data_IF_428773453670
#
_entry.id   IF_428773453670
#
_cell.length_a   1.000
_cell.length_b   1.000
_cell.length_c   1.000
_cell.angle_alpha   90.00
_cell.angle_beta   90.00
_cell.angle_gamma   90.00
#
_symmetry.space_group_name_H-M   'P 1'
#
loop_
_entity.id
_entity.type
_entity.pdbx_description
1 polymer ?
#
# COMPACT_ATOMS: atom_id res chain seq x y z
N UNK A 1 -13.27 -27.74 17.46
CA UNK A 1 -12.18 -27.20 17.58
C UNK A 1 -10.61 -27.58 16.68
N UNK A 2 -10.57 -27.81 15.80
CA UNK A 2 -9.83 -28.66 14.82
C UNK A 2 -8.40 -26.95 14.69
N UNK A 3 -7.38 -27.39 15.51
CA UNK A 3 -6.66 -26.10 15.83
C UNK A 3 -5.34 -26.49 14.95
N UNK A 4 -5.83 -25.81 14.12
CA UNK A 4 -4.39 -25.74 12.40
C UNK A 4 -2.89 -25.71 13.16
N UNK A 5 -1.83 -26.71 13.36
CA UNK A 5 -0.68 -26.54 13.84
C UNK A 5 -0.20 -26.30 12.70
N UNK A 6 0.16 -24.96 12.82
CA UNK A 6 1.21 -24.18 12.40
C UNK A 6 1.76 -23.42 13.33
N UNK A 7 2.91 -23.42 13.21
CA UNK A 7 4.23 -22.74 14.47
C UNK A 7 4.02 -21.23 13.65
N UNK A 8 3.46 -20.27 15.34
CA UNK A 8 2.86 -19.36 14.48
C UNK A 8 3.86 -17.79 13.51
N UNK A 9 3.52 -17.69 12.67
CA UNK A 9 4.24 -16.83 11.80
C UNK A 9 3.30 -15.60 11.40
N UNK A 10 3.57 -15.00 12.69
CA UNK A 10 3.27 -13.49 12.75
C UNK A 10 1.78 -13.27 13.56
N UNK A 11 1.59 -12.07 13.94
CA UNK A 11 0.60 -11.86 14.57
C UNK A 11 -0.94 -12.19 14.50
N UNK A 12 -0.61 -12.47 13.19
CA UNK A 12 -2.09 -12.66 12.66
C UNK A 12 -2.47 -14.71 12.41
N UNK A 13 -1.52 -15.16 13.16
CA UNK A 13 -1.53 -16.57 13.52
C UNK A 13 -2.76 -16.72 13.43
N UNK A 14 -3.48 -17.47 12.90
CA UNK A 14 -5.00 -18.32 13.21
C UNK A 14 -6.44 -17.41 12.61
N UNK A 15 -6.29 -16.76 11.80
CA UNK A 15 -7.11 -15.53 10.99
C UNK A 15 -6.90 -16.20 9.50
N UNK A 16 -8.77 -16.33 9.37
CA UNK A 16 -8.51 -16.90 7.91
C UNK A 16 -9.24 -15.75 6.75
N UNK A 17 -8.88 -15.99 5.84
CA UNK A 17 -9.19 -14.56 4.91
C UNK A 17 -9.07 -15.34 3.52
N UNK A 18 -10.55 -14.76 3.12
CA UNK A 18 -10.85 -14.82 1.71
C UNK A 18 -10.89 -13.55 0.90
N UNK A 19 -9.97 -13.61 -0.43
CA UNK A 19 -10.04 -12.97 -1.03
C UNK A 19 -10.74 -12.96 -2.73
N UNK A 20 -11.44 -12.55 -2.89
CA UNK A 20 -12.42 -12.46 -4.14
C UNK A 20 -11.25 -11.81 -5.16
N UNK A 21 -10.59 -12.40 -6.33
CA UNK A 21 -9.48 -11.72 -6.63
C UNK A 21 -10.02 -10.43 -7.91
N UNK A 22 -9.30 -9.70 -7.45
CA UNK A 22 -8.71 -8.20 -7.91
C UNK A 22 -7.65 -7.68 -8.52
N UNK A 23 -7.90 -6.59 -8.94
CA UNK A 23 -6.50 -6.15 -9.14
C UNK A 23 -6.20 -4.40 -8.04
N UNK A 24 -4.71 -4.20 -8.21
CA UNK A 24 -4.39 -3.16 -7.11
C UNK A 24 -4.42 -3.13 -5.87
N UNK A 25 -5.42 -2.45 -5.33
CA UNK A 25 -5.33 -2.01 -3.69
C UNK A 25 -5.97 -3.42 -3.03
N UNK A 26 -7.07 -4.23 -3.18
CA UNK A 26 -7.44 -5.24 -2.77
C UNK A 26 -6.84 -6.88 -2.65
N UNK A 27 -5.59 -6.80 -3.98
CA UNK A 27 -4.46 -8.06 -3.60
C UNK A 27 -3.08 -7.28 -2.36
N UNK A 28 -3.16 -6.15 -2.96
CA UNK A 28 -2.20 -5.49 -1.73
C UNK A 28 -2.71 -5.44 0.00
N UNK A 29 -4.22 -5.73 0.33
CA UNK A 29 -3.87 -5.35 1.34
C UNK A 29 -4.11 -7.25 1.68
N UNK A 30 -4.76 -7.89 0.97
CA UNK A 30 -4.50 -9.69 1.21
C UNK A 30 -3.64 -9.73 1.59
N UNK A 31 -2.31 -9.43 0.79
CA UNK A 31 -0.28 -9.75 0.81
C UNK A 31 -0.57 -9.24 2.29
N UNK A 32 -0.91 -8.07 2.34
CA UNK A 32 -0.37 -7.87 3.95
C UNK A 32 -1.19 -8.59 5.26
N UNK A 33 -1.93 -8.73 4.71
CA UNK A 33 -2.66 -9.81 6.38
C UNK A 33 -2.13 -10.85 5.99
N UNK A 34 -1.92 -11.83 4.61
CA UNK A 34 -1.34 -12.80 4.50
C UNK A 34 0.59 -12.75 5.63
N UNK A 35 1.77 -11.39 4.77
CA UNK A 35 2.52 -11.54 5.66
C UNK A 35 2.66 -11.13 6.92
N UNK A 36 1.55 -10.90 8.32
CA UNK A 36 1.42 -10.62 9.39
C UNK A 36 1.10 -12.24 9.79
N UNK A 37 0.46 -13.38 9.23
CA UNK A 37 0.55 -14.53 9.14
C UNK A 37 -1.37 -15.34 8.88
N UNK A 38 -1.59 -13.73 8.68
CA UNK A 38 -3.00 -15.06 8.15
C UNK A 38 -3.00 -15.77 7.45
N UNK A 39 -4.29 -17.02 7.08
CA UNK A 39 -4.04 -17.89 6.73
C UNK A 39 -5.32 -17.10 5.19
N UNK A 40 -5.06 -16.89 3.85
CA UNK A 40 -5.00 -16.55 2.88
C UNK A 40 -5.25 -16.77 1.74
N UNK A 41 -6.95 -17.04 1.45
CA UNK A 41 -7.28 -18.40 0.31
C UNK A 41 -7.91 -17.30 -0.82
N UNK A 42 -7.37 -16.57 -1.49
CA UNK A 42 -7.03 -16.16 -3.02
C UNK A 42 -8.60 -16.95 -3.74
N UNK A 43 -9.75 -16.85 -4.58
CA UNK A 43 -10.53 -17.08 -4.87
C UNK A 43 -10.51 -16.32 -6.25
N UNK A 44 -9.75 -17.27 -7.50
CA UNK A 44 -9.21 -16.87 -8.24
C UNK A 44 -10.43 -17.18 -9.61
N UNK A 45 -10.69 -16.32 -10.76
CA UNK A 45 -11.91 -16.82 -11.81
C UNK A 45 -11.01 -17.82 -12.61
N UNK A 46 -11.65 -18.55 -13.54
CA UNK A 46 -11.07 -18.83 -14.71
C UNK A 46 -10.93 -18.56 -15.54
N UNK A 47 -9.47 -18.46 -16.29
CA UNK A 47 -9.06 -17.92 -17.34
C UNK A 47 -8.10 -16.68 -16.65
N UNK A 48 -7.75 -16.75 -15.19
CA UNK A 48 -6.43 -16.11 -14.82
C UNK A 48 -7.15 -14.69 -14.52
N UNK A 49 -6.14 -13.73 -13.90
CA UNK A 49 -5.89 -12.31 -13.22
C UNK A 49 -5.81 -11.33 -14.77
N UNK A 50 -6.68 -10.14 -14.63
CA UNK A 50 -6.34 -9.45 -15.94
C UNK A 50 -5.12 -8.58 -16.04
N UNK A 51 -3.88 -8.69 -15.31
CA UNK A 51 -2.67 -7.83 -15.44
C UNK A 51 -1.87 -8.61 -16.16
N UNK A 52 -1.26 -8.25 -17.20
CA UNK A 52 -0.04 -9.16 -17.96
C UNK A 52 1.10 -9.03 -17.26
N UNK A 53 1.43 -9.67 -16.04
CA UNK A 53 2.58 -10.00 -15.32
C UNK A 53 2.19 -11.24 -14.73
N UNK A 54 3.44 -12.20 -15.72
CA UNK A 54 3.53 -13.65 -14.95
C UNK A 54 3.50 -14.18 -13.53
N UNK A 55 2.35 -14.80 -13.70
CA UNK A 55 1.66 -15.03 -11.93
C UNK A 55 3.07 -15.44 -10.88
N UNK A 56 4.56 -15.88 -11.66
CA UNK A 56 5.67 -16.18 -10.92
C UNK A 56 6.30 -14.70 -10.32
N UNK A 57 6.29 -13.64 -10.63
CA UNK A 57 6.32 -12.66 -10.55
C UNK A 57 5.47 -11.14 -10.10
N UNK A 58 4.41 -12.03 -9.74
CA UNK A 58 2.93 -11.11 -8.82
C UNK A 58 3.47 -11.62 -7.45
N UNK A 59 4.04 -10.30 -7.26
CA UNK A 59 4.38 -10.70 -5.19
C UNK A 59 3.59 -10.31 -4.74
N UNK A 60 2.80 -10.02 -5.21
CA UNK A 60 1.45 -9.54 -4.63
C UNK A 60 0.26 -10.73 -4.15
N UNK A 61 0.93 -11.77 -4.57
CA UNK A 61 0.27 -12.78 -4.18
C UNK A 61 1.34 -13.78 -3.58
N UNK A 62 2.33 -13.23 -2.87
CA UNK A 62 2.95 -14.14 -2.16
C UNK A 62 1.93 -14.35 -1.12
N UNK A 63 2.43 -15.63 0.04
CA UNK A 63 2.26 -15.67 1.33
C UNK A 63 0.58 -16.68 1.38
N UNK A 64 -0.15 -16.33 0.48
CA UNK A 64 -1.47 -16.41 -0.20
C UNK A 64 -1.48 -18.09 -0.92
N UNK A 65 -2.81 -18.64 -0.53
CA UNK A 65 -2.89 -20.23 -1.41
C UNK A 65 -4.33 -19.65 -2.44
N UNK A 66 -3.95 -20.05 -3.33
CA UNK A 66 -5.39 -20.02 -4.35
C UNK A 66 -6.15 -21.03 -5.02
N UNK A 67 -7.68 -21.14 -5.24
CA UNK A 67 -8.68 -21.79 -5.54
C UNK A 67 -8.90 -21.36 -6.88
N UNK A 68 -9.72 -22.04 -7.78
CA UNK A 68 -10.49 -21.32 -9.25
C UNK A 68 -11.67 -21.50 -8.77
N UNK A 69 -12.62 -20.71 -8.43
CA UNK A 69 -14.23 -20.64 -8.62
C UNK A 69 -14.61 -19.90 -10.27
N UNK A 70 -15.36 -20.56 -10.98
CA UNK A 70 -16.71 -19.74 -11.55
C UNK A 70 -18.00 -19.28 -10.60
N UNK A 71 -17.22 -17.87 -10.56
CA UNK A 71 -18.64 -17.73 -9.74
C UNK A 71 -19.96 -17.53 -10.40
N UNK A 72 -20.41 -17.62 -11.74
CA UNK A 72 -21.43 -17.66 -12.64
C UNK A 72 -21.87 -18.83 -13.37
N UNK A 73 -21.08 -19.77 -12.45
CA UNK A 73 -21.59 -21.28 -12.22
C UNK A 73 -22.67 -21.25 -11.58
N UNK A 74 -23.29 -22.62 -11.70
CA UNK A 74 -24.35 -22.83 -10.55
C UNK A 74 -23.97 -22.92 -9.53
N UNK A 75 -22.96 -23.42 -9.29
CA UNK A 75 -22.32 -24.28 -7.85
C UNK A 75 -21.41 -22.98 -7.03
N UNK A 76 -21.02 -22.01 -8.15
CA UNK A 76 -19.81 -21.29 -7.74
C UNK A 76 -19.86 -20.01 -5.83
N UNK A 77 -21.55 -19.71 -6.57
CA UNK A 77 -21.48 -18.78 -5.11
C UNK A 77 -21.62 -19.47 -3.80
N UNK A 78 -22.15 -20.91 -3.95
CA UNK A 78 -22.14 -21.98 -2.71
C UNK A 78 -21.03 -21.97 -2.56
N UNK A 79 -19.50 -22.07 -2.92
CA UNK A 79 -18.78 -22.81 -2.50
C UNK A 79 -17.95 -21.13 -2.07
N UNK A 80 -18.00 -20.55 -2.74
CA UNK A 80 -17.64 -19.30 -2.05
C UNK A 80 -18.07 -19.03 -0.31
N UNK A 81 -19.27 -18.89 -0.59
CA UNK A 81 -20.28 -18.74 0.95
C UNK A 81 -19.87 -20.30 1.95
N UNK A 82 -19.24 -20.93 1.37
CA UNK A 82 -18.74 -21.95 2.16
C UNK A 82 -17.36 -21.82 2.56
N UNK A 83 -16.38 -21.11 1.82
CA UNK A 83 -15.22 -20.91 2.18
C UNK A 83 -15.55 -19.23 3.52
N UNK A 84 -16.75 -18.71 2.90
CA UNK A 84 -16.93 -17.82 3.76
C UNK A 84 -17.42 -18.08 5.49
N UNK A 85 -18.27 -19.02 5.65
CA UNK A 85 -18.43 -19.70 6.68
C UNK A 85 -17.54 -19.79 7.53
N UNK A 86 -16.08 -20.25 7.24
CA UNK A 86 -15.04 -20.38 7.55
C UNK A 86 -14.21 -19.16 7.92
N UNK A 87 -13.96 -18.36 7.42
CA UNK A 87 -13.51 -17.03 7.48
C UNK A 87 -13.77 -16.15 8.45
N UNK A 88 -12.57 -15.56 8.69
CA UNK A 88 -12.95 -14.26 9.77
C UNK A 88 -12.94 -13.18 8.84
N UNK A 89 -12.24 -12.77 7.66
CA UNK A 89 -12.67 -11.62 6.80
C UNK A 89 -12.82 -12.53 5.53
N UNK A 90 -13.75 -11.94 4.45
CA UNK A 90 -13.45 -11.69 3.31
C UNK A 90 -13.36 -9.80 2.63
N UNK A 91 -12.27 -10.09 1.90
CA UNK A 91 -12.22 -8.84 1.06
C UNK A 91 -12.56 -9.26 -0.32
N UNK A 92 -13.42 -8.01 -1.51
CA UNK A 92 -13.73 -7.76 -2.39
C UNK A 92 -13.47 -6.57 -3.19
N UNK A 93 -13.23 -6.23 -4.31
CA UNK A 93 -12.95 -5.27 -4.84
C UNK A 93 -13.57 -4.80 -6.27
N UNK A 94 -15.13 -5.25 -6.19
CA UNK A 94 -15.27 -5.39 -7.06
C UNK A 94 -16.57 -4.01 -7.39
N UNK A 95 -17.04 -3.25 -8.92
CA UNK A 95 -18.24 -2.67 -8.43
C UNK A 95 -19.76 -2.57 -7.40
N UNK A 96 -19.91 -1.58 -7.30
CA UNK A 96 -21.35 -2.00 -5.77
C UNK A 96 -21.93 -2.30 -6.99
N UNK A 97 -22.67 -3.23 -5.92
CA UNK A 97 -23.53 -4.15 -6.39
C UNK A 97 -23.51 -5.30 -7.33
N UNK A 98 -22.03 -5.56 -7.62
CA UNK A 98 -21.25 -6.86 -8.65
C UNK A 98 -21.85 -8.09 -7.51
N UNK A 99 -21.16 -8.09 -6.25
CA UNK A 99 -20.93 -9.31 -5.37
C UNK A 99 -22.52 -9.51 -5.21
N UNK A 100 -23.44 -8.68 -4.97
CA UNK A 100 -24.56 -9.36 -5.02
C UNK A 100 -25.15 -9.94 -6.05
N UNK A 101 -24.86 -9.31 -7.12
CA UNK A 101 -25.32 -10.64 -8.63
C UNK A 101 -25.21 -11.46 -8.88
N UNK A 102 -23.73 -11.44 -8.04
CA UNK A 102 -22.94 -12.86 -7.98
C UNK A 102 -23.41 -13.54 -6.87
N UNK A 103 -24.08 -13.31 -6.29
CA UNK A 103 -24.45 -14.27 -4.69
C UNK A 103 -23.16 -14.45 -3.59
N UNK A 104 -22.81 -13.63 -3.83
CA UNK A 104 -21.98 -13.30 -2.62
C UNK A 104 -21.15 -12.22 -1.84
N UNK A 105 -22.49 -11.45 -1.71
CA UNK A 105 -22.81 -10.17 -1.10
C UNK A 105 -22.65 -9.88 0.39
N UNK A 106 -22.84 -9.07 0.96
CA UNK A 106 -22.47 -9.19 2.25
C UNK A 106 -23.61 -9.93 3.48
N UNK A 107 -24.72 -9.71 2.67
CA UNK A 107 -25.74 -10.30 3.36
C UNK A 107 -25.72 -11.90 3.33
N UNK A 108 -25.76 -12.53 1.97
CA UNK A 108 -26.16 -13.74 1.90
C UNK A 108 -24.57 -14.49 2.33
N UNK A 109 -23.15 -13.64 2.85
CA UNK A 109 -22.26 -14.27 3.68
C UNK A 109 -22.63 -13.82 5.07
N UNK A 110 -22.96 -12.92 5.45
CA UNK A 110 -23.20 -13.14 7.14
C UNK A 110 -24.75 -13.87 7.28
N UNK A 111 -25.98 -14.12 6.69
CA UNK A 111 -26.49 -15.43 6.48
C UNK A 111 -26.06 -16.37 6.86
N UNK A 112 -24.59 -17.09 6.62
CA UNK A 112 -23.80 -17.98 6.80
C UNK A 112 -23.05 -17.94 7.90
N UNK A 113 -22.54 -16.83 8.15
CA UNK A 113 -21.50 -16.52 9.12
C UNK A 113 -21.64 -15.16 9.51
N UNK A 114 -22.68 -14.86 10.61
CA UNK A 114 -22.86 -13.77 11.22
C UNK A 114 -21.20 -13.01 12.02
N UNK A 115 -20.22 -13.58 11.91
CA UNK A 115 -19.22 -13.10 12.70
C UNK A 115 -18.05 -12.28 11.54
N UNK A 116 -18.27 -12.84 10.25
CA UNK A 116 -17.46 -12.12 9.19
C UNK A 116 -17.51 -10.68 8.94
N UNK A 117 -15.95 -10.52 9.26
CA UNK A 117 -15.65 -8.98 8.43
C UNK A 117 -15.81 -8.66 7.33
N UNK A 118 -16.71 -7.96 6.63
CA UNK A 118 -16.86 -8.53 4.91
C UNK A 118 -16.41 -6.85 4.22
N UNK A 119 -14.94 -7.07 4.22
CA UNK A 119 -14.33 -5.62 3.52
C UNK A 119 -14.81 -5.76 1.88
N UNK A 120 -14.86 -4.16 1.94
CA UNK A 120 -15.01 -3.57 0.12
C UNK A 120 -14.17 -2.26 0.09
N UNK A 121 -13.19 -3.37 -1.08
CA UNK A 121 -12.44 -2.27 -1.45
C UNK A 121 -12.75 -1.38 -3.11
N UNK A 122 -12.97 0.08 -2.96
CA UNK A 122 -13.72 0.44 -3.96
C UNK A 122 -12.96 1.92 -4.15
N UNK A 123 -12.97 2.39 -5.48
CA UNK A 123 -12.42 3.92 -5.81
C UNK A 123 -13.80 4.64 -5.04
N UNK A 124 -14.43 5.16 -5.51
CA UNK A 124 -15.38 5.86 -4.79
C UNK A 124 -16.47 5.31 -3.76
N UNK A 125 -15.87 4.58 -3.14
CA UNK A 125 -17.26 4.00 -2.19
C UNK A 125 -18.28 2.84 -2.48
N UNK A 126 -19.33 2.42 -1.88
CA UNK A 126 -20.57 2.09 -2.14
C UNK A 126 -21.95 3.02 -2.57
N UNK A 127 -21.48 4.13 -2.23
CA UNK A 127 -22.78 5.25 -2.45
C UNK A 127 -22.04 6.99 -3.12
N UNK A 128 -23.06 7.55 -3.54
CA UNK A 128 -23.02 8.23 -3.93
C UNK A 128 -22.89 8.55 -5.74
N UNK A 129 -22.72 9.84 -6.13
CA UNK A 129 -22.91 10.15 -7.58
C UNK A 129 -21.98 9.36 -8.63
N UNK A 130 -20.61 8.66 -7.91
CA UNK A 130 -19.38 8.19 -8.81
C UNK A 130 -19.38 6.69 -8.60
N UNK A 131 -20.63 6.41 -7.64
CA UNK A 131 -20.51 4.86 -6.89
C UNK A 131 -20.30 3.91 -8.45
N UNK A 132 -20.94 3.63 -9.28
CA UNK A 132 -20.95 2.87 -10.41
C UNK A 132 -19.98 3.04 -11.36
N UNK A 133 -19.35 4.40 -11.34
CA UNK A 133 -18.27 4.91 -12.32
C UNK A 133 -17.04 4.26 -12.34
N UNK A 134 -16.83 3.71 -13.19
CA UNK A 134 -15.17 3.55 -13.47
C UNK A 134 -14.00 4.67 -13.17
N UNK A 135 -13.18 4.16 -12.47
CA UNK A 135 -12.27 5.00 -12.45
C UNK A 135 -10.54 3.93 -12.27
N UNK A 136 -9.33 4.71 -11.54
CA UNK A 136 -8.03 4.30 -11.59
C UNK A 136 -7.43 5.19 -10.59
N UNK A 137 -6.90 4.94 -9.98
CA UNK A 137 -5.62 5.53 -9.02
C UNK A 137 -6.15 6.88 -9.33
N UNK A 138 -5.34 7.44 -10.08
CA UNK A 138 -5.62 8.91 -10.97
C UNK A 138 -6.68 9.31 -10.81
N UNK A 139 -7.51 8.98 -10.98
CA UNK A 139 -8.85 9.75 -11.38
C UNK A 139 -9.27 9.56 -9.93
N UNK A 140 -9.02 8.85 -8.90
CA UNK A 140 -9.77 8.84 -7.44
C UNK A 140 -8.82 9.61 -6.85
N UNK A 141 -7.94 10.26 -6.66
CA UNK A 141 -7.09 10.93 -6.12
C UNK A 141 -7.18 12.71 -6.61
N UNK A 142 -7.68 12.61 -7.61
CA UNK A 142 -7.50 13.78 -8.58
C UNK A 142 -8.88 15.18 -8.31
N UNK A 143 -9.99 14.65 -7.65
CA UNK A 143 -11.42 15.22 -7.28
C UNK A 143 -10.61 15.52 -5.15
N UNK A 144 -9.49 14.86 -5.11
CA UNK A 144 -9.62 14.69 -3.23
C UNK A 144 -8.63 16.08 -3.22
N UNK A 145 -8.01 16.51 -4.14
CA UNK A 145 -7.04 17.80 -4.01
C UNK A 145 -5.32 17.68 -3.83
N UNK A 146 -5.19 16.21 -3.79
CA UNK A 146 -4.19 15.85 -3.66
C UNK A 146 -3.62 15.48 -4.44
N UNK A 147 -3.84 15.07 -5.75
CA UNK A 147 -2.99 15.48 -7.15
C UNK A 147 -2.17 16.34 -7.46
N UNK A 148 -3.51 17.47 -6.85
CA UNK A 148 -3.39 19.19 -7.56
C UNK A 148 -2.18 19.63 -6.56
N UNK A 149 -1.41 19.04 -5.41
CA UNK A 149 -0.31 19.09 -4.37
C UNK A 149 1.09 18.78 -5.04
N UNK A 150 0.81 17.83 -5.95
CA UNK A 150 1.84 17.42 -6.62
C UNK A 150 2.43 17.97 -7.76
N UNK A 151 4.09 17.65 -7.63
CA UNK A 151 5.30 18.13 -8.53
C UNK A 151 5.60 19.94 -8.54
N UNK A 152 5.91 20.42 -9.66
CA UNK A 152 6.11 21.62 -9.76
C UNK A 152 5.15 22.55 -9.87
N UNK A 153 5.38 23.90 -9.69
CA UNK A 153 4.13 25.05 -9.61
C UNK A 153 4.02 24.90 -11.65
N UNK A 154 4.70 25.12 -12.35
CA UNK A 154 4.54 25.80 -13.97
C UNK A 154 4.44 24.34 -14.93
N UNK A 155 4.62 23.36 -14.25
CA UNK A 155 4.63 21.78 -14.58
C UNK A 155 3.05 20.74 -14.47
N UNK A 156 2.39 20.16 -15.32
CA UNK A 156 1.45 19.44 -15.23
C UNK A 156 1.23 18.71 -13.67
N UNK A 157 0.66 18.75 -12.55
CA UNK A 157 0.67 17.97 -11.53
C UNK A 157 1.52 16.53 -11.65
N UNK A 158 2.19 15.80 -10.77
CA UNK A 158 3.23 14.52 -11.27
C UNK A 158 2.34 13.69 -10.64
N UNK A 159 2.54 12.55 -11.34
CA UNK A 159 1.84 11.14 -10.61
C UNK A 159 2.73 10.53 -9.49
N UNK A 160 2.01 10.38 -8.51
CA UNK A 160 2.19 9.45 -7.73
C UNK A 160 2.84 7.93 -7.55
N UNK A 161 2.56 7.06 -8.87
CA UNK A 161 2.36 5.74 -9.06
C UNK A 161 1.11 5.93 -8.99
N UNK A 162 0.84 4.66 -8.10
CA UNK A 162 -0.36 4.34 -7.80
C UNK A 162 -0.19 3.90 -5.86
N UNK A 163 1.31 4.97 -5.49
CA UNK A 163 1.39 4.42 -3.82
C UNK A 163 0.17 5.20 -2.91
N UNK A 164 -0.15 6.58 -3.71
CA UNK A 164 -0.66 7.10 -3.05
C UNK A 164 -2.73 7.10 -2.63
N UNK A 165 -2.80 6.83 -3.89
CA UNK A 165 -4.41 6.11 -3.83
C UNK A 165 -4.68 4.55 -3.71
N UNK A 166 -4.59 3.92 -4.27
CA UNK A 166 -4.68 2.87 -4.04
C UNK A 166 -3.93 1.76 -3.25
N UNK A 167 -2.80 2.29 -2.59
CA UNK A 167 -2.06 1.69 -1.26
C UNK A 167 -2.41 2.75 -0.02
N UNK A 168 -1.57 3.27 -0.04
CA UNK A 168 -1.62 4.32 1.26
C UNK A 168 -3.58 5.08 1.35
N UNK A 169 -4.10 5.82 0.34
CA UNK A 169 -5.34 5.59 0.60
C UNK A 169 -6.23 4.27 0.56
N UNK A 170 -6.52 3.72 0.00
CA UNK A 170 -7.05 2.10 -0.12
C UNK A 170 -6.47 0.90 0.31
N UNK A 171 -6.07 0.46 0.50
CA UNK A 171 -5.22 -0.55 0.79
C UNK A 171 -5.44 -0.73 2.22
N UNK A 172 -4.34 -0.01 2.65
CA UNK A 172 -4.05 0.27 4.30
C UNK A 172 -5.19 1.14 4.98
N UNK A 173 -6.20 1.30 4.46
CA UNK A 173 -7.66 2.07 4.69
C UNK A 173 -8.05 0.71 5.08
N UNK A 174 -8.30 0.24 4.26
CA UNK A 174 -9.24 -1.34 3.95
C UNK A 174 -8.49 -2.47 5.55
N UNK A 175 -6.82 -2.70 5.46
CA UNK A 175 -6.50 -3.47 6.75
C UNK A 175 -6.94 -2.68 7.75
N UNK A 176 -6.20 -1.37 8.05
CA UNK A 176 -7.48 -0.49 9.31
C UNK A 176 -8.13 -0.85 9.94
N UNK A 177 -9.40 -1.06 9.09
CA UNK A 177 -10.72 -1.31 9.45
C UNK A 177 -11.69 -2.37 9.43
N UNK A 178 -10.54 -3.61 8.41
CA UNK A 178 -10.69 -5.38 8.43
C UNK A 178 -10.08 -5.58 9.78
N UNK A 179 -9.03 -5.00 10.10
CA UNK A 179 -8.60 -5.13 11.76
C UNK A 179 -9.05 -4.94 12.93
N UNK A 180 -9.76 -3.74 12.71
CA UNK A 180 -10.61 -3.12 13.77
C UNK A 180 -12.25 -3.70 13.77
N UNK A 181 -12.37 -4.26 12.54
CA UNK A 181 -13.61 -4.82 12.95
C UNK A 181 -13.50 -6.44 13.10
N UNK A 182 -12.30 -6.94 13.24
CA UNK A 182 -12.41 -8.25 13.42
C UNK A 182 -11.92 -7.94 15.08
N UNK A 183 -11.34 -6.96 15.61
CA UNK A 183 -11.06 -6.99 16.88
C UNK A 183 -12.43 -6.84 17.61
N UNK A 184 -13.36 -6.19 16.81
CA UNK A 184 -14.47 -5.82 17.54
C UNK A 184 -15.87 -7.46 17.47
N UNK A 185 -15.48 -8.17 16.63
CA UNK A 185 -16.20 -9.47 16.17
C UNK A 185 -15.76 -10.66 16.89
N UNK A 186 -14.59 -10.36 17.50
CA UNK A 186 -13.73 -11.00 18.42
C UNK A 186 -14.54 -11.15 19.61
N UNK A 187 -14.48 -9.86 20.16
CA UNK A 187 -15.19 -9.36 21.68
C UNK A 187 -16.80 -9.67 21.59
N UNK A 188 -17.55 -9.33 20.23
CA UNK A 188 -18.87 -9.35 20.51
C UNK A 188 -19.35 -10.43 19.64
N UNK A 189 -19.18 -11.13 18.92
CA UNK A 189 -19.31 -12.44 17.96
C UNK A 189 -20.34 -11.74 16.85
N UNK A 190 -20.37 -10.26 16.50
CA UNK A 190 -20.60 -10.17 15.02
C UNK A 190 -20.16 -9.26 14.24
N UNK A 191 -19.93 -9.19 13.20
CA UNK A 191 -18.49 -9.22 11.96
C UNK A 191 -19.92 -7.61 11.27
N UNK A 192 -18.96 -7.09 10.50
CA UNK A 192 -19.98 -5.77 10.02
C UNK A 192 -18.89 -5.39 8.15
N UNK A 193 -19.37 -4.52 8.06
CA UNK A 193 -19.08 -4.66 6.96
C UNK A 193 -18.26 -3.04 6.69
N UNK A 194 -16.88 -3.48 6.11
CA UNK A 194 -16.04 -2.28 6.01
C UNK A 194 -16.09 -1.61 4.44
N UNK A 195 -16.79 -0.18 4.79
CA UNK A 195 -16.33 0.38 3.42
C UNK A 195 -15.02 1.20 3.17
N UNK A 196 -14.05 0.76 2.28
CA UNK A 196 -13.04 1.45 2.93
C UNK A 196 -12.56 1.24 0.64
N UNK A 197 -13.39 3.71 0.46
CA UNK A 197 -13.04 4.47 -0.83
C UNK A 197 -11.82 4.70 -0.66
N UNK A 198 -10.64 4.74 -2.06
CA UNK A 198 -9.77 5.61 -2.14
C UNK A 198 -10.04 6.89 -1.96
N UNK A 199 -11.20 7.54 -2.54
CA UNK A 199 -11.18 9.08 -2.13
C UNK A 199 -11.19 9.43 -0.77
N UNK A 200 -11.80 8.76 -0.07
CA UNK A 200 -11.87 8.84 1.33
C UNK A 200 -10.66 9.02 2.67
N UNK A 201 -9.87 7.64 1.77
CA UNK A 201 -8.52 7.57 2.33
C UNK A 201 -7.72 8.14 2.23
N UNK A 202 -7.84 8.59 1.18
CA UNK A 202 -6.72 10.04 0.18
C UNK A 202 -7.04 11.08 1.08
N UNK A 203 -8.03 11.69 0.94
CA UNK A 203 -8.72 12.47 1.63
C UNK A 203 -7.87 12.37 3.05
N UNK A 204 -8.31 11.85 3.84
CA UNK A 204 -8.06 11.86 5.06
C UNK A 204 -6.32 11.58 5.45
N UNK A 205 -5.97 11.63 4.49
CA UNK A 205 -4.24 11.30 4.43
C UNK A 205 -3.66 13.15 4.28
N UNK A 206 -4.23 13.92 3.26
CA UNK A 206 -4.31 15.48 3.86
C UNK A 206 -4.67 15.99 4.72
N UNK A 207 -5.24 15.25 5.68
CA UNK A 207 -5.68 15.86 7.63
C UNK A 207 -4.85 17.03 7.81
N UNK A 208 -3.81 17.06 8.08
CA UNK A 208 -2.44 17.81 8.50
C UNK A 208 -2.85 19.44 8.06
N UNK A 209 -3.08 19.13 6.13
CA UNK A 209 -2.43 20.25 4.93
C UNK A 209 -3.80 20.62 5.63
N UNK A 210 -5.18 20.16 5.56
CA UNK A 210 -5.92 20.80 5.76
C UNK A 210 -6.09 21.92 6.84
N UNK A 211 -5.67 21.20 8.07
CA UNK A 211 -5.47 22.16 8.76
C UNK A 211 -4.34 23.21 8.84
N UNK A 212 -3.57 22.89 7.91
CA UNK A 212 -2.71 24.04 8.06
C UNK A 212 -3.00 24.95 6.95
N UNK A 213 -3.85 25.10 5.97
CA UNK A 213 -4.64 25.77 5.04
C UNK A 213 -5.58 26.72 5.65
N UNK A 214 -6.60 26.11 6.59
CA UNK A 214 -7.20 26.66 7.83
C UNK A 214 -6.41 27.79 8.62
N UNK A 215 -5.33 27.44 9.25
CA UNK A 215 -4.10 28.23 9.78
C UNK A 215 -3.61 29.13 9.14
N UNK A 216 -3.60 29.27 8.04
CA UNK A 216 -3.27 30.09 6.68
C UNK A 216 -1.42 29.61 6.71
N UNK A 217 -0.73 28.84 7.05
CA UNK A 217 0.41 27.88 6.98
C UNK A 217 1.04 27.22 5.75
N UNK A 218 -0.69 27.15 4.93
CA UNK A 218 -0.37 26.27 3.72
C UNK A 218 -1.13 27.02 2.35
N UNK A 219 -0.24 27.02 1.37
CA UNK A 219 -0.94 27.62 0.34
C UNK A 219 -1.04 27.31 -0.92
N UNK A 220 -2.48 27.61 -1.20
CA UNK A 220 -3.50 26.43 -2.07
C UNK A 220 -2.53 26.29 -3.55
N UNK A 221 -1.36 26.35 -3.84
CA UNK A 221 -0.83 26.24 -5.01
C UNK A 221 0.56 25.57 -4.82
N UNK A 222 1.15 24.86 -5.58
CA UNK A 222 2.40 23.75 -5.48
C UNK A 222 3.87 24.60 -5.72
N UNK A 223 4.90 23.84 -4.72
CA UNK A 223 5.77 24.48 -5.02
C UNK A 223 6.37 25.91 -4.33
N UNK A 224 5.16 26.41 -3.18
CA UNK A 224 5.29 27.41 -2.52
C UNK A 224 5.20 27.34 -1.10
N UNK A 225 5.40 25.59 -0.76
CA UNK A 225 5.06 25.37 0.46
C UNK A 225 6.46 24.78 1.79
N UNK A 226 6.59 24.59 2.61
CA UNK A 226 7.96 23.92 3.34
C UNK A 226 8.04 22.29 3.01
N UNK A 227 6.27 21.85 2.57
CA UNK A 227 6.94 19.93 2.11
C UNK A 227 6.96 19.40 1.12
N UNK A 228 6.42 20.57 0.05
CA UNK A 228 5.98 20.47 -1.54
C UNK A 228 7.26 20.54 -2.29
N UNK A 229 8.13 21.05 -2.08
CA UNK A 229 9.44 21.51 -2.66
C UNK A 229 9.84 23.41 -2.93
N UNK A 230 8.54 23.77 -2.20
CA UNK A 230 8.73 25.48 -2.27
C UNK A 230 10.44 25.79 -1.42
N UNK A 231 10.24 25.08 -0.40
CA UNK A 231 11.58 25.31 1.00
C UNK A 231 12.78 24.71 0.37
N UNK A 232 14.01 25.58 -0.16
CA UNK A 232 15.35 25.10 -0.36
C UNK A 232 16.15 24.25 0.31
N UNK A 233 15.84 24.08 1.78
CA UNK A 233 16.05 22.85 2.65
C UNK A 233 15.13 22.18 2.80
N UNK A 234 13.84 21.69 1.57
CA UNK A 234 13.38 20.34 1.50
C UNK A 234 12.70 20.39 -0.05
N UNK A 235 13.86 19.25 -0.52
CA UNK A 235 13.74 19.46 -2.11
C UNK A 235 14.54 18.53 -2.50
N UNK A 236 15.05 18.27 -3.79
CA UNK A 236 15.67 17.43 -4.69
C UNK A 236 16.93 18.38 -5.39
N UNK A 237 18.34 18.19 -5.21
CA UNK A 237 18.91 18.63 -6.24
C UNK A 237 20.29 17.50 -7.00
N UNK A 238 20.22 17.99 -8.39
CA UNK A 238 21.30 17.27 -9.83
C UNK A 238 22.25 17.92 -8.95
N UNK A 239 23.29 16.51 -8.94
CA UNK A 239 24.85 16.44 -8.98
C UNK A 239 25.53 16.53 -9.98
N UNK A 240 26.89 16.29 -10.11
CA UNK A 240 27.80 16.14 -10.97
C UNK A 240 27.43 15.64 -12.01
N UNK A 241 27.57 14.04 -11.83
CA UNK A 241 27.23 13.24 -12.60
C UNK A 241 25.33 12.77 -12.92
N UNK A 242 24.61 14.18 -12.62
CA UNK A 242 23.18 14.13 -12.85
C UNK A 242 22.02 13.15 -12.45
N UNK A 243 22.68 12.52 -11.09
CA UNK A 243 21.71 12.30 -10.41
C UNK A 243 21.81 12.90 -9.17
N UNK A 244 20.90 12.92 -8.08
CA UNK A 244 20.55 13.67 -7.24
C UNK A 244 20.30 13.19 -5.78
N UNK A 245 20.55 14.33 -5.14
CA UNK A 245 20.34 14.29 -3.30
C UNK A 245 18.98 14.54 -3.31
N UNK A 246 18.66 14.25 -1.90
CA UNK A 246 17.30 14.90 -1.33
C UNK A 246 18.16 15.08 -0.27
N UNK A 247 17.60 16.47 0.16
CA UNK A 247 17.52 17.53 1.29
C UNK A 247 15.79 17.79 2.34
N UNK A 248 15.88 17.90 3.61
CA UNK A 248 15.16 17.46 4.23
C UNK A 248 15.77 18.63 5.78
N UNK A 249 16.98 19.41 5.39
CA UNK A 249 17.20 19.80 6.47
C UNK A 249 16.23 21.11 7.51
N UNK A 250 15.10 20.74 7.96
CA UNK A 250 14.29 21.84 8.30
C UNK A 250 14.42 22.31 9.68
N UNK A 251 14.65 21.38 10.21
CA UNK A 251 15.12 21.78 11.80
C UNK A 251 16.62 23.36 11.99
N UNK A 252 16.86 23.98 12.92
CA UNK A 252 17.89 25.13 12.33
C UNK A 252 19.05 24.75 12.53
N UNK A 253 19.11 23.75 13.66
CA UNK A 253 20.26 22.71 13.92
C UNK A 253 21.11 22.32 12.45
N UNK A 254 20.34 21.23 11.88
CA UNK A 254 19.90 20.22 10.90
C UNK A 254 20.54 21.36 9.63
N UNK A 255 20.05 22.30 9.43
CA UNK A 255 20.07 23.66 8.54
C UNK A 255 21.25 24.32 8.27
N UNK A 256 21.95 24.86 9.99
CA UNK A 256 23.45 25.18 10.00
C UNK A 256 24.27 24.03 9.49
N UNK A 257 24.28 22.62 9.67
CA UNK A 257 24.89 21.82 9.82
C UNK A 257 25.38 21.48 8.08
N UNK A 258 23.98 21.44 7.30
CA UNK A 258 24.05 21.27 5.94
C UNK A 258 24.28 22.19 5.62
N UNK A 259 24.31 23.78 5.48
CA UNK A 259 25.03 24.93 5.00
C UNK A 259 27.01 25.04 5.07
N UNK A 260 27.06 24.03 6.57
CA UNK A 260 29.08 24.00 6.87
C UNK A 260 29.50 22.84 5.46
N UNK A 261 28.51 21.52 5.78
CA UNK A 261 28.68 20.60 5.22
C UNK A 261 28.97 21.01 3.56
N UNK A 262 28.12 21.54 2.81
CA UNK A 262 27.71 22.49 1.86
C UNK A 262 28.92 23.49 1.57
N UNK A 263 29.74 24.14 2.20
CA UNK A 263 30.65 25.20 2.17
C UNK A 263 29.75 26.65 2.34
N UNK A 264 28.50 26.86 2.29
CA UNK A 264 28.28 27.88 2.04
C UNK A 264 27.26 28.76 3.58
N UNK A 265 27.87 28.88 4.30
CA UNK A 265 27.42 29.16 6.25
C UNK A 265 26.70 30.64 5.84
N UNK A 266 27.66 31.11 4.94
CA UNK A 266 27.18 32.32 4.64
C UNK A 266 25.64 32.80 4.25
N UNK A 267 25.32 31.53 3.75
CA UNK A 267 23.30 32.16 3.55
C UNK A 267 22.85 31.60 5.01
N UNK A 268 23.03 31.33 6.15
CA UNK A 268 22.25 30.78 7.36
C UNK A 268 21.21 31.52 7.44
N UNK A 269 21.04 32.95 6.96
CA UNK A 269 20.11 33.76 7.30
C UNK A 269 18.96 34.08 6.61
N UNK A 270 19.39 33.40 5.43
CA UNK A 270 18.11 32.90 4.12
C UNK A 270 17.02 32.44 4.82
N UNK A 271 17.45 31.68 5.11
CA UNK A 271 16.27 30.76 5.93
C UNK A 271 15.09 31.51 6.37
N UNK A 272 15.33 32.72 6.85
CA UNK A 272 13.75 33.05 7.84
C UNK A 272 13.35 34.50 6.35
N UNK A 273 14.09 34.41 5.18
CA UNK A 273 13.55 35.32 4.61
C UNK A 273 13.11 34.60 3.06
N UNK A 274 11.93 34.57 2.62
CA UNK A 274 11.35 33.72 1.76
C UNK A 274 11.53 34.43 0.37
N UNK A 275 12.08 35.76 0.70
CA UNK A 275 12.74 36.36 -0.91
C UNK A 275 13.80 35.99 -1.45
N UNK A 276 14.55 35.34 -0.30
CA UNK A 276 16.29 35.55 -0.36
C UNK A 276 16.05 33.47 -1.52
N UNK A 277 14.61 32.76 -0.85
CA UNK A 277 14.84 31.27 -1.43
C UNK A 277 15.52 31.33 -2.60
N UNK A 278 15.11 31.73 -3.66
CA UNK A 278 15.24 32.09 -4.58
C UNK A 278 17.27 31.73 -4.68
N UNK A 279 17.64 32.83 -4.45
CA UNK A 279 19.22 32.73 -4.62
C UNK A 279 19.98 31.60 -3.98
N UNK A 280 19.17 31.33 -2.42
CA UNK A 280 19.56 30.06 -1.68
C UNK A 280 19.40 28.85 -2.38
N UNK A 281 18.13 28.80 -3.31
CA UNK A 281 18.40 27.23 -3.85
C UNK A 281 19.35 27.05 -5.24
N UNK A 282 19.79 28.24 -5.71
CA UNK A 282 20.82 28.51 -6.89
C UNK A 282 22.02 28.14 -6.03
N UNK A 283 22.12 28.23 -5.17
CA UNK A 283 23.45 28.35 -4.20
C UNK A 283 23.79 27.32 -3.93
N UNK A 284 22.57 26.59 -3.90
CA UNK A 284 22.31 25.08 -3.13
C UNK A 284 22.48 24.21 -4.73
N UNK A 285 22.26 24.42 -5.37
CA UNK A 285 21.95 23.77 -6.58
C UNK A 285 23.46 23.68 -7.31
N UNK A 286 23.98 24.73 -7.37
CA UNK A 286 25.34 25.16 -7.59
C UNK A 286 26.35 24.38 -6.82
N UNK A 287 26.77 23.71 -5.61
CA UNK A 287 27.05 23.11 -4.93
C UNK A 287 27.24 22.07 -5.27
N UNK A 288 25.76 21.40 -5.63
CA UNK A 288 25.81 19.50 -5.33
C UNK A 288 26.25 19.81 -6.32
N UNK A 289 26.44 20.37 -7.99
CA UNK A 289 26.96 20.59 -9.16
C UNK A 289 28.74 20.04 -9.32
N UNK A 290 29.22 19.99 -8.06
CA UNK A 290 30.39 20.03 -7.82
C UNK A 290 31.18 18.81 -7.56
N UNK A 291 30.23 17.47 -7.16
CA UNK A 291 30.84 16.33 -6.71
C UNK A 291 29.63 15.28 -7.26
N UNK A 292 29.81 14.31 -7.41
CA UNK A 292 28.87 13.20 -7.84
C UNK A 292 28.04 13.10 -6.41
N UNK A 293 26.67 12.18 -6.72
CA UNK A 293 25.87 11.65 -5.66
C UNK A 293 27.06 11.15 -4.52
N UNK A 294 27.71 10.18 -5.25
CA UNK A 294 28.09 9.00 -4.09
C UNK A 294 29.14 9.56 -3.31
N UNK A 295 30.17 11.27 -4.00
CA UNK A 295 31.48 11.84 -3.20
C UNK A 295 30.02 12.70 -2.16
N UNK A 296 29.26 13.31 -2.47
CA UNK A 296 28.18 14.04 -1.47
C UNK A 296 27.50 12.99 -0.48
N UNK A 297 27.27 11.80 -0.94
CA UNK A 297 26.83 11.11 0.26
C UNK A 297 27.63 10.50 0.99
N UNK A 298 29.33 10.04 1.33
CA UNK A 298 30.09 10.46 2.07
C UNK A 298 30.39 11.62 2.62
N UNK A 299 30.27 13.19 2.20
CA UNK A 299 30.38 13.99 3.21
C UNK A 299 29.29 14.35 3.93
N UNK A 300 27.73 13.77 3.63
CA UNK A 300 26.91 13.89 4.92
C UNK A 300 26.92 12.62 5.23
N UNK A 301 27.89 11.75 5.39
CA UNK A 301 27.68 10.54 6.06
C UNK A 301 27.61 10.60 7.80
N UNK A 302 27.23 10.32 8.49
CA UNK A 302 26.94 10.18 9.62
C UNK A 302 26.66 11.94 10.65
N UNK A 303 25.98 12.46 9.66
CA UNK A 303 25.94 13.88 9.99
C UNK A 303 24.37 14.10 10.11
N UNK A 304 24.03 14.76 11.24
CA UNK A 304 22.48 15.08 10.86
C UNK A 304 21.78 16.37 10.06
N UNK A 305 22.46 16.26 8.88
CA UNK A 305 21.95 17.49 7.71
C UNK A 305 21.13 17.06 6.95
N UNK A 306 20.18 16.12 7.54
CA UNK A 306 19.01 15.73 6.85
C UNK A 306 19.32 15.39 5.08
N UNK A 307 20.34 15.21 4.93
CA UNK A 307 20.35 15.21 3.23
C UNK A 307 20.90 13.27 2.82
N UNK A 308 20.53 12.74 2.03
CA UNK A 308 20.19 11.15 1.36
C UNK A 308 20.22 11.48 -0.18
N UNK A 309 21.14 10.28 -0.51
CA UNK A 309 21.04 9.70 -1.99
C UNK A 309 19.38 9.57 -2.37
N UNK A 310 18.70 9.90 -3.72
CA UNK A 310 17.95 9.41 -4.34
C UNK A 310 18.23 8.35 -5.26
N UNK A 311 17.92 6.97 -4.30
CA UNK A 311 17.69 5.61 -5.16
C UNK A 311 17.11 5.23 -6.04
N UNK A 312 17.51 4.74 -7.42
CA UNK A 312 16.44 3.95 -7.97
C UNK A 312 15.79 2.31 -7.27
N UNK A 313 14.65 1.98 -7.84
CA UNK A 313 14.13 0.59 -6.95
C UNK A 313 15.20 -0.42 -7.07
N UNK A 314 16.42 -0.57 -8.45
CA UNK A 314 17.46 -1.05 -8.73
C UNK A 314 18.86 -1.37 -6.93
N UNK A 315 18.89 0.01 -7.07
CA UNK A 315 19.99 0.45 -6.28
C UNK A 315 19.38 0.08 -4.64
N UNK A 316 18.08 0.41 -4.03
CA UNK A 316 17.70 0.67 -2.57
C UNK A 316 17.85 -1.03 -1.75
N UNK A 317 17.86 -1.94 -2.48
CA UNK A 317 18.36 -2.94 -1.86
C UNK A 317 19.28 -3.36 -1.59
N UNK A 318 20.40 -2.46 -2.11
CA UNK A 318 21.94 -2.52 -1.91
C UNK A 318 22.41 -1.74 -1.15
N UNK A 319 21.42 -0.67 -0.54
CA UNK A 319 22.08 0.48 0.46
C UNK A 319 22.55 0.07 1.56
N UNK A 320 23.57 0.20 2.21
CA UNK A 320 23.58 -0.55 3.87
C UNK A 320 23.13 -0.52 4.85
N UNK A 321 21.62 0.54 4.88
CA UNK A 321 21.33 0.64 5.93
C UNK A 321 19.86 -0.17 5.99
N UNK A 322 19.36 -0.46 4.58
CA UNK A 322 18.23 -1.43 4.00
C UNK A 322 18.82 -2.57 4.09
N UNK A 323 19.72 -3.02 3.69
CA UNK A 323 20.67 -4.32 3.85
C UNK A 323 20.68 -4.97 5.13
N UNK A 324 21.55 -4.31 6.06
CA UNK A 324 21.61 -4.48 7.42
C UNK A 324 20.12 -4.61 7.92
N UNK A 325 18.69 -3.93 7.80
CA UNK A 325 17.82 -3.93 8.14
C UNK A 325 17.01 -4.84 7.57
N UNK A 326 17.38 -5.84 6.51
CA UNK A 326 16.43 -6.68 5.90
C UNK A 326 15.53 -5.88 5.05
N UNK A 327 15.54 -5.02 5.05
CA UNK A 327 14.40 -3.99 4.16
C UNK A 327 13.46 -5.00 3.22
N UNK A 328 14.34 -5.49 2.03
CA UNK A 328 13.90 -6.04 1.20
C UNK A 328 14.43 -7.38 1.19
N UNK A 329 13.94 -8.76 0.52
CA UNK A 329 13.98 -9.93 1.12
C UNK A 329 14.17 -10.59 -0.49
N UNK A 330 14.94 -11.64 -0.30
CA UNK A 330 14.74 -12.46 -1.61
C UNK A 330 14.37 -13.62 -1.35
N UNK A 331 12.96 -14.39 -2.24
CA UNK A 331 12.27 -15.30 -1.67
C UNK A 331 12.00 -16.03 -3.76
N UNK A 332 13.05 -17.34 -4.01
CA UNK A 332 12.31 -17.94 -5.08
C UNK A 332 13.06 -17.00 -6.11
N UNK A 333 14.47 -16.55 -5.90
CA UNK A 333 15.36 -15.46 -7.07
C UNK A 333 14.48 -14.03 -7.06
N UNK A 334 13.56 -13.80 -6.73
CA UNK A 334 13.09 -12.63 -6.42
C UNK A 334 13.27 -11.50 -5.11
N UNK A 335 13.97 -10.63 -5.56
CA UNK A 335 14.29 -9.55 -4.36
C UNK A 335 12.92 -8.66 -4.71
N UNK A 336 12.61 -8.53 -3.41
CA UNK A 336 11.48 -7.76 -2.73
C UNK A 336 11.24 -6.80 -1.54
N UNK A 337 10.27 -6.23 -1.10
CA UNK A 337 9.98 -5.26 -0.04
C UNK A 337 9.60 -6.52 1.44
N UNK A 338 10.75 -6.62 2.44
CA UNK A 338 10.00 -7.84 3.41
C UNK A 338 8.75 -7.28 4.29
N UNK A 339 8.02 -8.21 4.44
CA UNK A 339 6.74 -7.74 5.79
C UNK A 339 7.29 -6.90 6.25
N UNK A 340 6.10 -5.68 6.80
CA UNK A 340 6.08 -4.77 7.17
C UNK A 340 5.20 -4.55 7.82
N UNK A 341 4.70 -4.02 9.54
CA UNK A 341 5.87 -3.41 10.41
C UNK A 341 6.62 -5.03 11.18
N UNK A 342 7.73 -4.32 11.49
CA UNK A 342 8.28 -5.32 12.50
C UNK A 342 7.53 -5.68 13.88
N UNK A 343 7.52 -6.64 14.35
CA UNK A 343 6.86 -7.37 15.85
C UNK A 343 7.99 -8.23 16.59
N UNK A 344 8.41 -7.99 17.88
CA UNK A 344 9.43 -8.23 19.11
C UNK A 344 8.89 -9.61 19.07
N UNK A 345 7.40 -10.10 19.15
CA UNK A 345 7.54 -11.41 19.48
C UNK A 345 7.07 -12.08 18.51
N UNK A 346 6.04 -11.49 17.54
CA UNK A 346 5.70 -12.59 16.31
C UNK A 346 6.25 -12.24 14.89
N UNK A 347 7.69 -12.50 14.94
CA UNK A 347 8.45 -12.03 13.59
C UNK A 347 7.34 -12.45 12.69
N UNK A 348 7.87 -11.53 11.54
CA UNK A 348 7.46 -11.97 9.93
C UNK A 348 7.92 -11.99 8.81
N UNK A 349 7.45 -12.79 7.63
CA UNK A 349 8.51 -13.52 6.80
C UNK A 349 7.65 -13.86 5.58
N UNK A 350 8.43 -13.92 4.32
CA UNK A 350 8.03 -14.46 3.24
C UNK A 350 8.60 -15.95 3.30
N UNK A 351 6.95 -16.40 3.48
CA UNK A 351 6.67 -18.24 3.73
C UNK A 351 6.98 -18.33 2.26
N UNK A 352 5.71 -18.21 0.98
CA UNK A 352 5.39 -18.72 -0.03
C UNK A 352 5.58 -17.68 -0.78
N UNK A 353 6.10 -18.05 -2.23
CA UNK A 353 6.31 -17.27 -3.22
C UNK A 353 4.56 -16.51 -3.58
N UNK A 354 4.41 -16.17 -4.58
CA UNK A 354 3.16 -16.51 -5.57
C UNK A 354 2.73 -17.22 -5.35
N UNK A 355 0.91 -16.89 -5.08
CA UNK A 355 0.18 -18.13 -5.64
C UNK A 355 -0.01 -18.49 -7.02
N UNK A 356 -0.57 -19.51 -7.41
CA UNK A 356 -0.38 -19.91 -8.62
C UNK A 356 -1.89 -20.52 -8.49
N UNK A 357 -3.06 -19.74 -9.55
CA UNK A 357 -4.09 -20.54 -9.81
C UNK A 357 -4.94 -21.72 -9.81
N UNK A 358 -5.61 -22.03 -8.74
CA UNK A 358 -5.99 -23.49 -8.46
C UNK A 358 -4.83 -24.15 -7.85
N UNK A 359 -3.40 -23.77 -7.45
CA UNK A 359 -2.51 -25.04 -7.17
C UNK A 359 -2.76 -25.13 -5.66
N UNK A 360 -3.80 -24.74 -4.82
CA UNK A 360 -3.90 -25.06 -3.44
C UNK A 360 -5.08 -25.85 -3.42
N UNK A 361 -5.75 -26.07 -4.32
CA UNK A 361 -7.49 -26.04 -4.49
C UNK A 361 -7.15 -27.53 -3.36
N UNK A 362 -6.69 -28.41 -3.45
CA UNK A 362 -6.91 -29.69 -2.45
C UNK A 362 -6.28 -29.07 -1.22
N UNK A 363 -5.41 -28.40 -0.68
CA UNK A 363 -5.23 -28.20 0.80
C UNK A 363 -5.99 -27.80 1.20
N UNK A 364 -6.57 -26.21 0.47
CA UNK A 364 -7.86 -25.73 0.81
C UNK A 364 -8.78 -26.53 1.65
N UNK A 365 -9.28 -27.13 0.81
CA UNK A 365 -10.60 -28.30 0.60
C UNK A 365 -10.34 -28.92 1.93
N UNK A 366 -9.40 -29.45 2.19
CA UNK A 366 -8.82 -30.43 3.49
C UNK A 366 -8.83 -29.69 4.86
N UNK A 367 -8.43 -28.14 4.45
CA UNK A 367 -7.11 -27.85 5.75
C UNK A 367 -8.80 -26.99 6.45
N UNK A 368 -9.66 -26.00 5.55
CA UNK A 368 -11.08 -25.46 5.89
C UNK A 368 -11.72 -26.07 5.54
N UNK A 369 -11.87 -27.44 5.59
CA UNK A 369 -13.32 -28.25 6.00
C UNK A 369 -13.94 -28.09 4.77
N UNK A 370 -13.97 -27.90 3.45
CA UNK A 370 -14.70 -27.37 2.30
C UNK A 370 -14.69 -28.75 1.50
N UNK A 371 -15.15 -29.45 1.88
CA UNK A 371 -14.44 -30.71 0.09
C UNK A 371 -15.46 -30.86 -0.58
N UNK A 372 -16.75 -29.60 -0.95
CA UNK A 372 -17.37 -28.57 -2.15
C UNK A 372 -16.22 -28.71 -3.26
N UNK A 373 -15.23 -27.66 -2.40
CA UNK A 373 -14.26 -27.34 -3.82
C UNK A 373 -13.57 -28.35 -4.62
N UNK A 374 -13.48 -29.56 -4.32
CA UNK A 374 -13.34 -30.74 -4.81
C UNK A 374 -13.78 -31.33 -6.14
N UNK A 375 -14.96 -30.99 -6.09
CA UNK A 375 -16.48 -31.19 -7.03
C UNK A 375 -16.28 -30.83 -8.29
N UNK A 376 -16.43 -31.65 -9.39
CA UNK A 376 -16.40 -31.08 -10.58
C UNK A 376 -17.27 -29.65 -10.88
N UNK A 377 -17.52 -28.68 -11.57
CA UNK A 377 -18.33 -27.52 -11.61
C UNK A 377 -19.37 -28.38 -12.34
N UNK A 378 -20.87 -27.78 -11.75
CA UNK A 378 -21.93 -28.09 -12.11
C UNK A 378 -22.20 -27.24 -13.48
N UNK A 379 -22.45 -27.66 -14.91
CA UNK A 379 -22.57 -26.55 -16.23
C UNK A 379 -24.12 -25.86 -15.89
N UNK A 380 -24.40 -25.17 -15.80
CA UNK A 380 -25.55 -24.31 -16.52
C UNK A 380 -26.23 -24.63 -17.50
N UNK A 381 -27.56 -25.28 -17.04
CA UNK A 381 -28.62 -25.89 -17.46
C UNK A 381 -29.10 -24.78 -18.78
#
# INVERSE_FOLDING_TARGET
MTTARTPGHGPLTGVRVVELAGIGPGPFAAMLLADLGADVVRVDRPGGPGLAIDPAYDVTNRNKRSVVVDLKSGDGPARVLDLAARADILVEGYRPGVAERLGVGPEACHARNPRLVYGRMTGWGQDGPLAERAGHDIAYIAPTGTLGMIGRPDEPPAVPANLLGDYAGGSLYLVVGVLAALHHARATGTGQVVDAAIVDGTAHLATMIHGMLAAGGWQDRRGANLLDGGCPYYGTYETADGRHMAVGALEPRFYEEFLTLLGIEDQATARKDVTRWGELRERIAVRFKTRTRDEWTAVFAGSDACVAPVLSLREAPHHPHLAARGTFTDHGGVTQPAPAPRFSATPTSVRTGPARPGADTADVARDWDVPGLLTAPRNPQ
#
